data_IF_771699163939
#
_entry.id   IF_771699163939
#
_cell.length_a   1.000
_cell.length_b   1.000
_cell.length_c   1.000
_cell.angle_alpha   90.00
_cell.angle_beta   90.00
_cell.angle_gamma   90.00
#
_symmetry.space_group_name_H-M   'P 1'
#
loop_
_entity.id
_entity.type
_entity.pdbx_description
1 polymer ?
#
# COMPACT_ATOMS: atom_id res chain seq x y z
N UNK A 1 5.93 11.36 -33.59
CA UNK A 1 4.76 11.78 -32.59
C UNK A 1 3.82 10.87 -32.30
N UNK A 2 3.31 10.00 -33.25
CA UNK A 2 1.88 9.30 -32.57
C UNK A 2 2.27 8.04 -31.70
N UNK A 3 3.34 7.73 -32.15
CA UNK A 3 4.41 6.20 -31.41
C UNK A 3 4.53 6.82 -30.20
N UNK A 4 5.21 8.07 -29.93
CA UNK A 4 5.25 8.63 -28.57
C UNK A 4 4.04 9.17 -28.01
N UNK A 5 3.55 9.47 -27.96
CA UNK A 5 1.88 9.62 -27.96
C UNK A 5 1.16 8.29 -27.23
N UNK A 6 1.51 6.98 -28.22
CA UNK A 6 0.74 5.56 -27.70
C UNK A 6 1.64 5.29 -26.71
N UNK A 7 3.11 5.39 -26.57
CA UNK A 7 3.59 4.82 -25.39
C UNK A 7 3.11 5.66 -24.56
N UNK A 8 3.00 7.40 -24.80
CA UNK A 8 2.90 7.47 -23.72
C UNK A 8 1.32 7.35 -22.72
N UNK A 9 0.39 7.27 -23.79
CA UNK A 9 -1.01 7.05 -23.21
C UNK A 9 -0.71 5.23 -22.88
N UNK A 10 -0.16 4.06 -23.11
CA UNK A 10 0.44 3.24 -22.71
C UNK A 10 0.89 3.18 -21.03
N UNK A 11 2.09 4.14 -21.07
CA UNK A 11 2.37 4.64 -20.04
C UNK A 11 1.66 4.79 -18.94
N UNK A 12 1.04 6.03 -19.35
CA UNK A 12 -0.72 6.51 -18.41
C UNK A 12 -1.16 5.38 -17.52
N UNK A 13 -2.06 4.70 -18.83
CA UNK A 13 -2.23 3.44 -18.77
C UNK A 13 -1.92 2.37 -17.64
N UNK A 14 -0.55 2.25 -17.72
CA UNK A 14 0.68 1.39 -17.08
C UNK A 14 1.22 2.15 -15.31
N UNK A 15 0.94 3.49 -15.31
CA UNK A 15 0.94 4.52 -14.10
C UNK A 15 -0.42 4.20 -13.03
N UNK A 16 -1.55 3.98 -13.92
CA UNK A 16 -3.10 3.74 -13.61
C UNK A 16 -3.01 2.67 -12.64
N UNK A 17 -2.30 1.52 -13.69
CA UNK A 17 -2.70 -0.36 -13.09
C UNK A 17 -1.39 -0.18 -11.95
N UNK A 18 -0.31 0.56 -12.22
CA UNK A 18 0.80 0.30 -10.90
C UNK A 18 0.40 1.43 -9.81
N UNK A 19 -0.25 2.20 -10.15
CA UNK A 19 -0.62 3.42 -8.46
C UNK A 19 -2.00 1.88 -7.71
N UNK A 20 -2.65 1.21 -8.84
CA UNK A 20 -3.84 0.90 -8.14
C UNK A 20 -3.33 -0.58 -7.74
N UNK A 21 -3.02 -1.23 -8.52
CA UNK A 21 -1.70 -2.43 -7.90
C UNK A 21 -0.61 -2.53 -6.79
N UNK A 22 -0.33 -1.09 -6.61
CA UNK A 22 0.67 -0.57 -5.60
C UNK A 22 0.10 -0.46 -4.33
N UNK A 23 -1.69 0.14 -4.30
CA UNK A 23 -2.20 0.51 -3.07
C UNK A 23 -2.47 -1.15 -2.93
N UNK A 24 -2.98 -2.22 -3.63
CA UNK A 24 -3.19 -3.70 -3.05
C UNK A 24 -2.41 -4.03 -2.44
N UNK A 25 -1.42 -4.29 -2.96
CA UNK A 25 -0.25 -4.73 -2.77
C UNK A 25 0.47 -4.29 -1.24
N UNK A 26 0.23 -2.96 -1.01
CA UNK A 26 0.46 -2.17 0.49
C UNK A 26 -0.52 -1.97 1.27
N UNK A 27 -1.51 -2.44 1.10
CA UNK A 27 -3.19 -3.10 1.74
C UNK A 27 -2.43 -4.32 2.47
N UNK A 28 -1.95 -5.04 1.58
CA UNK A 28 -1.62 -6.74 1.97
C UNK A 28 -0.53 -6.58 2.68
N UNK A 29 0.67 -5.89 2.38
CA UNK A 29 1.92 -5.66 3.45
C UNK A 29 1.20 -5.12 4.86
N UNK A 30 0.61 -4.05 4.80
CA UNK A 30 0.05 -3.68 5.83
C UNK A 30 -0.61 -4.56 6.54
N UNK A 31 -1.57 -5.45 6.52
CA UNK A 31 -2.27 -6.22 6.43
C UNK A 31 -1.27 -7.55 7.96
N UNK A 32 -0.40 -8.01 6.87
CA UNK A 32 0.90 -8.80 6.99
C UNK A 32 2.01 -8.40 8.12
N UNK A 33 2.66 -7.42 8.14
CA UNK A 33 3.14 -6.72 8.62
C UNK A 33 3.13 -5.72 10.07
N UNK A 34 1.21 -5.65 9.63
CA UNK A 34 0.60 -4.94 11.00
C UNK A 34 1.13 -3.42 11.21
N UNK A 35 1.93 -2.64 9.87
CA UNK A 35 2.50 -1.45 10.16
C UNK A 35 1.82 -0.34 8.78
N UNK A 36 1.38 0.66 9.44
CA UNK A 36 1.18 1.91 8.37
C UNK A 36 2.02 1.99 7.22
N UNK A 37 1.80 1.77 6.07
CA UNK A 37 2.57 2.22 5.08
C UNK A 37 1.93 3.54 4.48
N UNK A 38 1.29 4.55 4.83
CA UNK A 38 1.19 5.59 4.69
C UNK A 38 2.34 6.56 5.01
N UNK A 39 3.02 6.88 3.15
CA UNK A 39 4.26 7.78 3.15
C UNK A 39 5.37 7.07 3.46
N UNK A 40 5.45 6.18 3.39
CA UNK A 40 6.66 5.22 4.05
C UNK A 40 7.19 4.22 2.76
N UNK A 41 7.22 4.84 1.59
CA UNK A 41 7.93 3.92 0.40
C UNK A 41 9.34 3.19 0.95
N UNK A 42 9.88 4.07 1.97
CA UNK A 42 10.97 3.57 2.68
C UNK A 42 11.08 1.99 2.93
N UNK A 43 10.05 1.78 3.49
CA UNK A 43 10.21 0.12 4.43
C UNK A 43 10.28 -1.25 3.14
N UNK A 44 9.56 -1.49 2.24
CA UNK A 44 9.14 -1.89 1.17
C UNK A 44 10.68 -1.77 0.08
N UNK A 45 10.94 -0.60 -0.49
CA UNK A 45 11.89 -0.23 -1.19
C UNK A 45 13.48 -0.70 -0.03
N UNK A 46 13.34 -0.82 1.63
CA UNK A 46 15.10 -1.07 2.36
C UNK A 46 14.45 -2.68 2.10
N UNK A 47 13.43 -3.82 1.89
CA UNK A 47 13.84 -5.23 2.26
C UNK A 47 14.10 -5.50 0.21
N UNK A 48 13.03 -5.19 0.06
CA UNK A 48 13.10 -5.70 -2.00
C UNK A 48 14.43 -4.53 -2.89
N UNK A 49 13.90 -3.21 -2.28
CA UNK A 49 14.61 -1.88 -3.35
C UNK A 49 15.99 -1.50 -2.98
N UNK A 50 16.24 -2.00 -1.75
CA UNK A 50 18.04 -2.21 -0.77
C UNK A 50 18.83 -3.12 -2.00
N UNK A 51 18.68 -4.80 -2.03
CA UNK A 51 18.76 -5.74 -2.48
C UNK A 51 19.08 -5.49 -3.77
N UNK A 52 18.10 -4.58 -4.67
CA UNK A 52 17.75 -4.63 -5.93
C UNK A 52 18.37 -3.41 -6.59
N UNK A 53 18.27 -2.31 -5.36
CA UNK A 53 19.60 -0.96 -5.31
C UNK A 53 21.08 -1.26 -5.24
N UNK A 54 21.25 -2.07 -4.67
CA UNK A 54 22.48 -2.51 -4.30
C UNK A 54 22.97 -3.39 -5.38
N UNK A 55 22.55 -3.70 -5.72
CA UNK A 55 22.38 -5.45 -7.08
C UNK A 55 22.84 -4.37 -8.19
N UNK A 56 21.71 -3.97 -8.51
CA UNK A 56 21.95 -2.45 -9.58
C UNK A 56 22.91 -1.42 -9.45
N UNK A 57 23.18 -0.70 -8.49
CA UNK A 57 24.15 -0.42 -8.66
C UNK A 57 25.72 -0.76 -8.53
N UNK A 58 25.93 -1.94 -8.64
CA UNK A 58 27.38 -2.31 -8.75
C UNK A 58 27.03 -3.32 -10.04
N UNK A 59 26.05 -4.20 -10.63
CA UNK A 59 25.91 -5.07 -11.72
C UNK A 59 25.73 -3.56 -12.99
N UNK A 60 25.27 -2.91 -13.13
CA UNK A 60 25.42 -1.96 -14.59
C UNK A 60 27.11 -1.42 -14.81
N UNK A 61 27.63 -0.66 -13.85
CA UNK A 61 28.72 -0.75 -13.65
C UNK A 61 29.96 -2.11 -14.31
N UNK A 62 29.49 -3.51 -13.67
CA UNK A 62 29.98 -4.94 -13.69
C UNK A 62 29.47 -4.79 -15.22
N UNK A 63 28.31 -5.05 -15.96
CA UNK A 63 27.71 -4.89 -17.31
C UNK A 63 28.78 -4.39 -18.45
N UNK A 64 28.95 -2.77 -17.93
CA UNK A 64 29.63 -2.37 -18.41
C UNK A 64 31.12 -2.59 -19.11
N UNK A 65 31.91 -3.02 -18.18
CA UNK A 65 33.43 -3.34 -17.92
C UNK A 65 33.34 -4.81 -18.47
N UNK A 66 32.43 -6.15 -18.31
CA UNK A 66 32.37 -7.29 -19.09
C UNK A 66 32.59 -6.86 -20.82
N UNK A 67 31.45 -5.88 -20.89
CA UNK A 67 31.47 -5.68 -22.56
C UNK A 67 32.38 -4.65 -23.03
N UNK A 68 33.88 -4.54 -22.13
CA UNK A 68 34.88 -3.43 -22.91
C UNK A 68 34.22 -1.89 -22.21
N UNK A 69 33.31 -1.22 -21.81
CA UNK A 69 33.67 -0.02 -21.76
C UNK A 69 33.43 0.55 -20.28
N UNK A 70 34.60 0.72 -20.19
CA UNK A 70 34.78 0.83 -18.46
C UNK A 70 34.87 2.53 -17.74
N UNK A 71 33.60 3.40 -18.76
CA UNK A 71 33.61 4.81 -18.41
C UNK A 71 34.08 6.03 -18.50
N UNK A 72 35.55 5.57 -19.29
CA UNK A 72 36.93 6.50 -19.07
C UNK A 72 37.16 7.04 -20.81
N UNK A 73 36.77 5.79 -21.58
CA UNK A 73 37.18 5.71 -22.63
C UNK A 73 35.64 5.81 -23.88
N UNK A 74 35.26 7.11 -24.52
CA UNK A 74 34.13 6.96 -25.04
C UNK A 74 33.50 6.91 -26.56
N UNK A 75 35.11 6.72 -26.95
CA UNK A 75 35.88 6.38 -28.30
C UNK A 75 34.78 5.30 -29.06
N UNK A 76 34.86 4.07 -27.84
CA UNK A 76 34.51 2.63 -28.21
C UNK A 76 32.60 2.44 -28.12
N UNK A 77 31.84 4.03 -27.62
CA UNK A 77 30.64 3.57 -28.21
C UNK A 77 30.39 4.07 -29.23
N UNK A 78 31.73 5.12 -30.03
CA UNK A 78 31.06 5.68 -31.29
C UNK A 78 30.59 4.65 -32.50
N UNK A 79 29.94 4.27 -33.40
CA UNK A 79 29.48 3.58 -34.33
C UNK A 79 30.27 3.74 -35.44
N UNK A 80 30.86 5.24 -35.73
CA UNK A 80 32.14 5.39 -37.27
C UNK A 80 33.01 6.30 -36.59
N UNK A 81 34.23 5.57 -37.25
CA UNK A 81 35.17 6.48 -37.07
C UNK A 81 35.16 7.90 -37.91
N UNK A 82 35.49 8.87 -36.75
CA UNK A 82 35.72 10.63 -37.33
C UNK A 82 34.54 10.67 -37.82
N UNK A 83 33.28 10.84 -37.38
CA UNK A 83 31.85 10.97 -38.07
C UNK A 83 31.91 11.97 -38.89
N UNK A 84 31.51 12.44 -40.58
CA UNK A 84 31.55 13.28 -41.36
C UNK A 84 29.91 13.85 -41.90
N UNK A 85 29.52 14.95 -41.03
CA UNK A 85 27.75 14.80 -41.52
C UNK A 85 27.72 15.36 -43.08
N UNK A 86 28.80 15.80 -43.43
CA UNK A 86 28.35 16.04 -45.04
C UNK A 86 28.58 14.72 -45.88
N UNK A 87 28.89 13.39 -45.51
CA UNK A 87 28.98 12.15 -46.39
C UNK A 87 27.97 11.56 -45.97
N UNK A 88 27.05 10.86 -47.35
CA UNK A 88 26.50 9.67 -47.05
C UNK A 88 26.87 8.26 -45.81
N UNK A 89 25.96 7.94 -45.06
CA UNK A 89 26.55 7.26 -44.31
C UNK A 89 27.01 5.54 -45.18
N UNK A 90 26.49 5.29 -46.44
CA UNK A 90 27.09 4.32 -46.74
C UNK A 90 28.94 4.14 -47.24
N UNK A 91 29.14 5.65 -47.22
CA UNK A 91 30.81 5.90 -47.29
C UNK A 91 31.67 6.33 -45.94
N UNK A 92 31.05 5.79 -44.64
CA UNK A 92 31.36 5.77 -43.53
C UNK A 92 32.16 5.05 -43.01
N UNK A 93 33.25 5.05 -42.13
CA UNK A 93 33.75 3.99 -42.23
C UNK A 93 33.27 3.41 -40.79
N UNK A 94 32.75 1.80 -40.73
CA UNK A 94 32.37 1.62 -39.31
C UNK A 94 33.80 1.79 -38.66
N UNK A 95 33.29 2.23 -36.98
CA UNK A 95 34.37 1.59 -35.92
C UNK A 95 34.16 -0.11 -35.89
N UNK A 96 35.59 -0.51 -35.78
CA UNK A 96 35.62 -1.77 -35.13
C UNK A 96 35.71 -2.53 -33.70
N UNK A 97 35.75 -1.35 -33.15
CA UNK A 97 36.14 -1.19 -31.67
C UNK A 97 34.65 -0.96 -31.04
N UNK A 98 33.53 -1.01 -31.99
CA UNK A 98 32.38 0.02 -31.09
C UNK A 98 31.94 -1.66 -30.69
N UNK A 99 31.25 -1.60 -29.24
CA UNK A 99 30.86 -2.08 -28.13
C UNK A 99 29.43 -1.35 -28.01
N UNK A 100 29.07 -0.58 -28.54
CA UNK A 100 27.55 0.02 -28.05
C UNK A 100 26.66 -0.53 -28.67
N UNK A 101 26.24 -1.90 -29.95
CA UNK A 101 25.56 -2.44 -29.98
C UNK A 101 25.11 -3.47 -29.04
N UNK A 102 26.63 -4.50 -28.88
CA UNK A 102 26.95 -5.19 -27.98
C UNK A 102 25.95 -5.27 -26.21
N UNK A 103 26.54 -3.70 -25.94
CA UNK A 103 26.13 -3.60 -24.89
C UNK A 103 24.71 -2.84 -24.90
N UNK A 104 23.97 -2.44 -25.70
CA UNK A 104 22.42 -1.85 -25.56
C UNK A 104 21.58 -3.47 -25.91
N UNK A 105 22.12 -4.61 -26.58
CA UNK A 105 21.64 -5.63 -26.59
C UNK A 105 21.51 -5.99 -24.89
N UNK A 106 22.53 -6.54 -24.60
CA UNK A 106 22.70 -7.13 -22.98
C UNK A 106 21.68 -5.97 -22.40
N UNK A 107 21.94 -4.82 -22.56
CA UNK A 107 20.85 -3.95 -21.26
C UNK A 107 19.52 -4.08 -21.76
N UNK A 108 18.97 -4.46 -22.92
CA UNK A 108 18.19 -4.77 -23.36
C UNK A 108 17.27 -6.02 -22.61
N UNK A 109 18.07 -7.05 -22.77
CA UNK A 109 18.23 -7.86 -22.08
C UNK A 109 17.89 -8.12 -20.64
N UNK A 110 18.47 -7.33 -20.20
CA UNK A 110 18.54 -7.50 -18.84
C UNK A 110 17.34 -6.49 -18.20
N UNK A 111 16.48 -5.55 -18.85
CA UNK A 111 15.39 -5.24 -19.33
C UNK A 111 14.67 -5.69 -18.78
N UNK A 112 14.26 -6.55 -20.40
CA UNK A 112 13.28 -7.54 -19.83
C UNK A 112 12.73 -8.71 -19.28
N UNK A 113 14.50 -8.52 -18.63
CA UNK A 113 14.38 -10.37 -17.48
C UNK A 113 13.89 -9.60 -16.19
N UNK A 114 13.95 -8.06 -16.04
CA UNK A 114 13.89 -7.26 -15.51
C UNK A 114 12.41 -6.92 -15.13
N UNK A 115 11.78 -6.91 -16.21
CA UNK A 115 10.04 -6.15 -16.45
C UNK A 115 9.31 -7.25 -16.22
N UNK A 116 9.73 -8.99 -16.81
CA UNK A 116 9.43 -10.56 -16.32
C UNK A 116 9.46 -10.31 -15.24
N UNK A 117 10.90 -9.98 -14.68
CA UNK A 117 10.55 -10.47 -12.40
C UNK A 117 10.21 -9.38 -12.11
N UNK A 118 9.68 -8.12 -12.89
CA UNK A 118 8.63 -7.21 -11.83
C UNK A 118 7.35 -7.75 -11.86
N UNK A 119 6.89 -8.17 -13.65
CA UNK A 119 5.88 -9.18 -13.48
C UNK A 119 5.52 -9.97 -12.50
N UNK A 120 6.62 -11.31 -12.41
CA UNK A 120 6.52 -12.54 -11.42
C UNK A 120 5.42 -12.26 -10.30
N UNK A 121 5.57 -11.54 -9.49
CA UNK A 121 4.53 -11.51 -8.26
C UNK A 121 3.33 -11.35 -8.28
N UNK A 122 2.87 -10.91 -9.48
CA UNK A 122 1.64 -10.92 -9.87
C UNK A 122 0.83 -12.04 -10.38
N UNK A 123 1.85 -13.05 -11.00
CA UNK A 123 1.15 -14.18 -11.26
C UNK A 123 1.08 -15.42 -10.17
N UNK A 124 2.18 -14.65 -9.59
CA UNK A 124 1.63 -15.67 -8.17
C UNK A 124 0.40 -15.38 -7.14
N UNK A 125 0.07 -13.84 -7.28
CA UNK A 125 -0.95 -13.19 -6.70
C UNK A 125 -2.69 -13.49 -6.99
N UNK A 126 -3.05 -14.70 -6.77
CA UNK A 126 -4.69 -14.54 -7.00
C UNK A 126 -4.89 -14.10 -5.76
N UNK A 127 -5.31 -13.47 -4.58
CA UNK A 127 -6.34 -13.03 -4.02
C UNK A 127 -7.53 -12.65 -4.23
N UNK A 128 -8.70 -13.27 -4.16
CA UNK A 128 -10.03 -12.93 -4.27
C UNK A 128 -10.26 -11.46 -4.40
N UNK A 129 -10.71 -10.93 -4.94
CA UNK A 129 -11.45 -9.95 -4.55
C UNK A 129 -12.34 -9.32 -3.18
N UNK A 130 -13.18 -10.05 -2.51
CA UNK A 130 -13.46 -10.43 -2.05
C UNK A 130 -12.45 -10.71 -0.12
N UNK A 131 -10.99 -11.36 -0.82
CA UNK A 131 -10.12 -11.62 0.35
C UNK A 131 -9.46 -10.18 0.63
N UNK A 132 -9.20 -9.12 -0.53
CA UNK A 132 -8.93 -7.65 -0.39
C UNK A 132 -9.91 -6.71 0.41
N UNK A 133 -10.92 -6.91 0.21
CA UNK A 133 -11.79 -6.28 0.83
C UNK A 133 -12.06 -6.72 2.40
N UNK A 134 -11.53 -8.11 2.51
CA UNK A 134 -11.85 -8.32 4.19
C UNK A 134 -10.51 -8.03 5.20
N UNK A 135 -9.53 -8.34 4.11
CA UNK A 135 -7.86 -7.40 4.57
C UNK A 135 -8.22 -5.55 5.05
N UNK A 136 -8.90 -5.00 3.88
CA UNK A 136 -8.89 -3.02 4.04
C UNK A 136 -9.72 -3.70 5.71
N UNK A 137 -10.37 -3.81 5.41
CA UNK A 137 -11.58 -3.69 6.73
C UNK A 137 -11.13 -4.35 8.42
N UNK A 138 -9.62 -5.49 7.73
CA UNK A 138 -8.94 -5.26 9.17
C UNK A 138 -7.92 -4.24 9.30
N UNK A 139 -7.83 -3.88 8.36
CA UNK A 139 -6.73 -2.88 8.46
C UNK A 139 -7.49 -1.58 8.84
N UNK A 140 -8.25 -1.11 8.51
CA UNK A 140 -9.16 0.14 9.23
C UNK A 140 -9.61 -0.16 10.71
N UNK A 141 -9.84 -1.19 10.85
CA UNK A 141 -9.83 -1.44 12.54
C UNK A 141 -8.82 -1.43 13.18
N UNK A 142 -7.76 -1.58 12.63
CA UNK A 142 -6.12 -1.58 13.03
C UNK A 142 -5.87 -0.05 13.70
N UNK A 143 -6.43 0.71 12.38
CA UNK A 143 -5.85 2.13 12.48
C UNK A 143 -6.51 2.67 13.36
N UNK A 144 -8.11 2.39 13.07
CA UNK A 144 -8.88 2.72 14.18
C UNK A 144 -8.08 3.06 15.74
N UNK A 145 -7.45 1.69 16.19
CA UNK A 145 -7.37 1.38 17.41
C UNK A 145 -5.64 2.09 17.33
N UNK A 146 -5.30 2.13 16.75
CA UNK A 146 -3.99 2.79 16.71
C UNK A 146 -4.08 4.28 17.12
N UNK A 147 -4.73 4.85 16.33
CA UNK A 147 -5.38 6.32 16.47
C UNK A 147 -5.77 6.89 17.54
N UNK A 148 -6.90 5.75 18.09
CA UNK A 148 -7.54 6.08 19.71
C UNK A 148 -6.53 6.23 20.63
N UNK A 149 -5.70 4.95 20.32
CA UNK A 149 -4.36 5.35 21.04
C UNK A 149 -3.79 6.13 21.72
N UNK A 150 -3.43 6.78 19.88
CA UNK A 150 -2.46 8.07 19.93
C UNK A 150 -3.15 9.53 19.97
N UNK A 151 -4.48 9.30 20.16
CA UNK A 151 -5.14 10.59 20.40
C UNK A 151 -5.75 11.56 19.38
N UNK A 152 -5.45 10.75 18.02
CA UNK A 152 -5.20 11.50 16.68
C UNK A 152 -6.76 11.19 15.96
N UNK A 153 -7.16 12.48 15.81
CA UNK A 153 -8.58 12.47 15.38
C UNK A 153 -8.71 12.94 14.03
N UNK A 154 -8.75 11.64 13.12
CA UNK A 154 -9.26 11.91 11.43
C UNK A 154 -10.51 11.41 11.68
N UNK A 155 -12.07 12.16 11.55
CA UNK A 155 -13.44 11.86 11.25
C UNK A 155 -14.04 10.58 10.02
N UNK A 156 -12.82 10.91 9.21
CA UNK A 156 -13.28 9.73 8.15
C UNK A 156 -12.51 8.27 8.88
N UNK A 157 -11.05 8.04 9.07
CA UNK A 157 -10.98 7.19 9.45
C UNK A 157 -11.33 6.40 10.54
N UNK A 158 -12.00 6.71 11.64
CA UNK A 158 -12.37 6.73 12.27
C UNK A 158 -13.75 6.20 12.41
N UNK A 159 -14.71 7.00 11.49
CA UNK A 159 -15.82 6.54 11.29
C UNK A 159 -15.93 4.94 10.05
N UNK A 160 -14.75 4.81 9.07
CA UNK A 160 -14.85 3.66 8.09
C UNK A 160 -14.04 2.40 9.40
N UNK A 161 -13.36 2.73 9.77
CA UNK A 161 -12.88 1.56 11.45
C UNK A 161 -14.95 1.41 11.96
N UNK A 162 -14.99 2.62 12.61
CA UNK A 162 -16.60 1.57 12.74
C UNK A 162 -17.37 0.95 12.30
N UNK A 163 -17.13 1.59 11.02
CA UNK A 163 -18.36 0.98 9.77
C UNK A 163 -17.97 -0.69 9.63
N UNK A 164 -16.71 -1.06 10.03
CA UNK A 164 -16.05 -2.33 9.55
C UNK A 164 -16.30 -3.15 10.78
N UNK A 165 -16.46 -2.85 11.59
CA UNK A 165 -17.02 -3.44 12.62
C UNK A 165 -17.87 -3.80 12.66
N UNK A 166 -19.62 -2.70 12.58
CA UNK A 166 -20.56 -3.03 12.77
C UNK A 166 -20.89 -3.52 11.70
N UNK A 167 -20.56 -3.46 10.85
CA UNK A 167 -20.90 -3.94 9.43
C UNK A 167 -20.61 -5.81 9.72
N UNK A 168 -19.26 -5.96 9.93
CA UNK A 168 -19.29 -7.22 10.32
C UNK A 168 -20.16 -7.85 11.21
N UNK A 169 -20.24 -7.68 12.63
CA UNK A 169 -21.02 -7.99 13.33
C UNK A 169 -22.46 -8.38 13.18
N UNK A 170 -23.04 -7.57 12.09
CA UNK A 170 -24.28 -7.29 11.28
C UNK A 170 -24.30 -9.02 10.57
N UNK A 171 -23.26 -8.67 9.88
CA UNK A 171 -23.42 -10.39 8.70
C UNK A 171 -22.93 -11.15 9.58
N UNK A 172 -22.27 -11.33 10.55
CA UNK A 172 -21.56 -12.72 11.09
C UNK A 172 -22.79 -13.47 11.56
N UNK A 173 -22.41 -14.85 11.08
CA UNK A 173 -23.19 -15.76 11.80
C UNK A 173 -24.50 -16.04 10.67
N UNK A 174 -24.54 -15.35 9.70
CA UNK A 174 -25.52 -15.35 8.76
C UNK A 174 -25.03 -16.42 7.86
N UNK A 175 -26.01 -17.03 7.09
CA UNK A 175 -26.83 -18.12 6.16
C UNK A 175 -26.06 -17.23 4.63
N UNK A 176 -25.59 -18.13 3.80
CA UNK A 176 -25.77 -17.19 2.02
C UNK A 176 -26.91 -17.65 1.90
N UNK A 177 -27.20 -16.33 1.05
CA UNK A 177 -28.81 -16.62 0.28
C UNK A 177 -28.19 -17.74 -1.61
N UNK A 178 -28.98 -18.35 -2.02
CA UNK A 178 -28.80 -19.26 -2.89
C UNK A 178 -28.59 -18.25 -4.13
N UNK A 179 -27.58 -18.32 -5.16
CA UNK A 179 -27.49 -17.51 -5.81
C UNK A 179 -28.59 -17.75 -7.17
N UNK A 180 -29.37 -16.56 -7.41
CA UNK A 180 -30.11 -15.98 -7.77
C UNK A 180 -30.37 -17.25 -9.62
N UNK A 181 -31.08 -17.73 -10.24
CA UNK A 181 -31.20 -18.90 -10.99
C UNK A 181 -30.88 -18.13 -12.92
N UNK A 182 -29.73 -18.57 -12.97
CA UNK A 182 -29.68 -17.51 -14.18
C UNK A 182 -30.20 -18.03 -15.57
N UNK A 183 -31.29 -18.83 -15.29
CA UNK A 183 -32.77 -18.55 -16.15
C UNK A 183 -33.44 -17.62 -15.97
N UNK A 184 -33.65 -16.71 -14.66
CA UNK A 184 -34.37 -15.34 -14.50
C UNK A 184 -33.57 -14.08 -15.45
N UNK A 185 -32.33 -14.04 -15.64
CA UNK A 185 -31.30 -13.38 -16.38
C UNK A 185 -31.74 -13.45 -18.40
N UNK A 186 -31.89 -15.04 -18.27
CA UNK A 186 -31.96 -15.26 -19.47
C UNK A 186 -33.26 -15.05 -20.00
N UNK A 187 -34.57 -14.93 -19.07
CA UNK A 187 -36.19 -14.93 -19.69
C UNK A 187 -35.77 -13.35 -19.97
N UNK A 188 -35.51 -12.50 -18.71
CA UNK A 188 -35.17 -11.37 -19.29
C UNK A 188 -34.70 -10.47 -20.81
N UNK A 189 -33.30 -11.63 -21.18
CA UNK A 189 -32.89 -11.28 -21.94
C UNK A 189 -33.85 -11.67 -23.30
N UNK A 190 -34.83 -12.66 -23.46
CA UNK A 190 -35.91 -13.69 -24.59
C UNK A 190 -36.45 -12.53 -24.59
N UNK A 191 -37.50 -11.49 -23.83
CA UNK A 191 -38.55 -10.68 -23.98
C UNK A 191 -38.66 -10.37 -25.07
N UNK A 192 -39.64 -9.30 -26.03
CA UNK A 192 -39.45 -9.17 -27.40
C UNK A 192 -39.06 -7.60 -27.37
N UNK A 193 -38.61 -7.15 -28.65
CA UNK A 193 -37.61 -5.94 -28.71
C UNK A 193 -37.80 -4.82 -29.88
N UNK A 194 -39.23 -5.36 -30.29
CA UNK A 194 -39.96 -4.79 -31.56
C UNK A 194 -40.16 -3.60 -31.57
N UNK A 195 -40.69 -2.76 -30.53
CA UNK A 195 -41.64 -1.65 -30.34
C UNK A 195 -40.17 -1.06 -28.99
N UNK A 196 -40.61 0.72 -29.16
CA UNK A 196 -39.79 1.30 -28.06
C UNK A 196 -40.13 0.88 -26.51
N UNK A 197 -41.77 0.24 -26.41
CA UNK A 197 -42.27 0.20 -25.15
C UNK A 197 -41.18 -1.15 -24.88
N UNK A 198 -41.40 -2.33 -25.79
CA UNK A 198 -41.05 -3.18 -25.33
C UNK A 198 -39.22 -3.60 -24.80
N UNK A 199 -38.48 -2.46 -25.88
CA UNK A 199 -37.34 -2.28 -25.24
C UNK A 199 -37.09 -1.80 -23.97
N UNK A 200 -38.01 -0.71 -23.63
CA UNK A 200 -37.97 -0.18 -22.41
C UNK A 200 -38.38 -1.17 -20.97
N UNK A 201 -39.07 -1.73 -21.41
CA UNK A 201 -39.67 -3.03 -20.64
C UNK A 201 -38.33 -4.06 -20.45
N UNK A 202 -38.35 -4.57 -21.50
CA UNK A 202 -36.57 -5.87 -21.37
C UNK A 202 -35.81 -4.86 -20.90
N UNK A 203 -35.35 -3.55 -20.99
CA UNK A 203 -34.05 -3.05 -20.33
C UNK A 203 -34.56 -2.97 -18.69
N UNK A 204 -35.12 -2.48 -18.29
CA UNK A 204 -36.70 -2.94 -16.71
C UNK A 204 -35.98 -4.27 -16.23
N UNK A 205 -36.60 -5.00 -17.12
CA UNK A 205 -36.73 -6.52 -16.48
C UNK A 205 -35.05 -7.21 -16.33
N UNK A 206 -34.12 -6.47 -17.42
CA UNK A 206 -32.54 -6.89 -17.13
C UNK A 206 -32.20 -5.70 -16.03
N UNK A 207 -32.24 -5.10 -15.58
CA UNK A 207 -31.86 -4.13 -14.79
C UNK A 207 -32.41 -5.02 -13.35
N UNK A 208 -33.40 -5.58 -13.26
CA UNK A 208 -33.71 -6.16 -11.73
C UNK A 208 -33.16 -7.07 -11.14
N UNK A 209 -32.98 -8.09 -12.70
CA UNK A 209 -32.39 -9.59 -12.31
C UNK A 209 -31.10 -9.33 -12.71
N UNK A 210 -30.55 -8.53 -12.67
CA UNK A 210 -29.07 -7.79 -12.93
C UNK A 210 -28.58 -7.19 -11.48
N UNK A 211 -29.61 -6.56 -10.61
CA UNK A 211 -29.64 -5.87 -9.66
C UNK A 211 -29.90 -6.97 -8.50
N UNK A 212 -30.92 -7.85 -8.09
CA UNK A 212 -31.24 -8.76 -7.62
C UNK A 212 -29.46 -9.81 -7.21
N UNK A 213 -29.21 -10.20 -9.08
CA UNK A 213 -28.04 -11.36 -8.69
C UNK A 213 -26.72 -10.19 -7.78
N UNK A 214 -26.99 -8.99 -8.09
CA UNK A 214 -25.47 -8.31 -7.59
C UNK A 214 -25.84 -8.35 -5.81
N UNK A 215 -27.01 -8.12 -5.74
CA UNK A 215 -27.52 -7.88 -4.07
C UNK A 215 -27.60 -9.44 -3.44
N UNK A 216 -27.82 -10.11 -3.94
CA UNK A 216 -27.57 -11.65 -3.39
C UNK A 216 -25.86 -11.77 -3.34
N UNK A 217 -24.49 -11.37 -4.73
CA UNK A 217 -23.31 -11.51 -4.17
C UNK A 217 -23.07 -10.66 -3.54
N UNK A 218 -23.47 -9.26 -3.16
CA UNK A 218 -22.93 -8.34 -2.52
C UNK A 218 -23.41 -9.09 -0.76
N UNK A 219 -24.63 -9.65 -0.38
CA UNK A 219 -24.89 -10.12 0.81
C UNK A 219 -24.10 -11.40 0.88
N UNK A 220 -24.18 -12.19 0.23
CA UNK A 220 -23.14 -13.44 0.68
C UNK A 220 -21.49 -12.72 0.55
N UNK A 221 -20.84 -11.93 0.06
CA UNK A 221 -19.85 -11.29 0.04
C UNK A 221 -19.58 -10.89 1.86
N UNK A 222 -20.67 -10.06 1.58
CA UNK A 222 -20.59 -8.97 3.12
C UNK A 222 -20.27 -10.43 4.65
N UNK A 223 -21.13 -11.67 4.33
CA UNK A 223 -21.18 -12.85 4.93
C UNK A 223 -19.53 -13.09 4.95
N UNK A 224 -18.96 -13.53 4.26
CA UNK A 224 -17.80 -14.26 3.78
C UNK A 224 -16.63 -12.87 4.40
N UNK A 225 -16.95 -11.95 4.20
CA UNK A 225 -16.09 -10.62 5.18
C UNK A 225 -16.51 -10.65 6.08
N UNK A 226 -17.41 -10.57 6.81
CA UNK A 226 -17.63 -10.85 8.16
C UNK A 226 -17.18 -11.93 9.18
N UNK A 227 -17.19 -13.35 8.34
CA UNK A 227 -16.64 -13.79 8.69
C UNK A 227 -14.69 -13.91 9.42
N UNK A 228 -14.12 -13.40 8.10
CA UNK A 228 -13.13 -12.74 7.91
C UNK A 228 -12.48 -11.67 9.29
N UNK A 229 -13.21 -10.89 9.48
CA UNK A 229 -13.18 -9.68 10.38
C UNK A 229 -13.17 -10.24 11.85
N UNK A 230 -14.58 -11.05 12.22
CA UNK A 230 -14.91 -11.45 13.23
C UNK A 230 -14.10 -12.32 13.91
N UNK A 231 -13.08 -13.44 12.72
CA UNK A 231 -11.61 -13.88 13.32
C UNK A 231 -10.66 -13.34 13.18
N UNK A 232 -10.73 -12.20 13.25
CA UNK A 232 -9.59 -11.39 13.45
C UNK A 232 -9.69 -10.59 14.80
N UNK A 233 -11.03 -10.33 14.94
CA UNK A 233 -11.05 -9.67 16.63
C UNK A 233 -11.34 -10.67 17.51
N UNK A 234 -11.51 -11.73 17.25
CA UNK A 234 -11.55 -12.89 18.14
C UNK A 234 -9.97 -13.37 18.46
N UNK A 235 -8.99 -13.44 17.51
CA UNK A 235 -8.05 -13.79 17.09
C UNK A 235 -7.03 -14.02 18.52
N UNK A 236 -7.38 -13.16 19.50
CA UNK A 236 -6.46 -12.98 20.99
C UNK A 236 -7.34 -14.04 21.84
N UNK A 237 -8.73 -14.52 21.17
CA UNK A 237 -9.23 -15.55 22.40
C UNK A 237 -8.78 -16.53 22.33
N UNK A 238 -8.50 -17.05 21.02
CA UNK A 238 -7.96 -18.71 20.81
C UNK A 238 -6.73 -18.74 21.46
N UNK A 239 -6.58 -20.35 21.46
CA UNK A 239 -5.33 -20.78 21.93
C UNK A 239 -3.99 -20.24 20.90
N UNK A 240 -4.13 -20.24 19.82
CA UNK A 240 -3.13 -19.48 18.97
C UNK A 240 -2.98 -18.17 19.43
N UNK A 241 -3.93 -17.20 19.56
CA UNK A 241 -3.57 -15.85 19.86
C UNK A 241 -2.90 -15.36 21.60
N UNK A 242 -3.34 -16.27 22.21
CA UNK A 242 -3.02 -16.24 23.62
C UNK A 242 -1.77 -16.68 24.01
N UNK A 243 -0.64 -17.91 22.94
CA UNK A 243 0.53 -17.99 23.00
C UNK A 243 1.25 -16.75 21.98
N UNK A 244 0.57 -16.15 21.06
CA UNK A 244 1.20 -15.07 20.46
C UNK A 244 1.34 -14.50 21.36
N UNK A 245 0.17 -13.93 22.18
CA UNK A 245 0.56 -12.89 23.29
C UNK A 245 1.54 -13.12 24.51
N UNK A 246 1.88 -14.30 24.87
CA UNK A 246 2.76 -14.59 25.88
C UNK A 246 3.91 -14.75 25.42
N UNK A 247 4.34 -15.06 24.05
CA UNK A 247 5.87 -14.65 23.17
C UNK A 247 5.68 -12.71 23.52
N UNK A 248 4.74 -12.21 22.87
CA UNK A 248 4.73 -10.91 22.37
C UNK A 248 5.43 -9.84 23.99
N UNK A 249 4.47 -11.02 24.75
CA UNK A 249 4.96 -10.24 26.70
C UNK A 249 6.12 -10.69 27.14
N UNK A 250 6.81 -11.82 27.05
CA UNK A 250 8.60 -12.08 26.87
C UNK A 250 9.23 -11.09 26.51
N UNK A 251 8.89 -10.97 24.91
CA UNK A 251 9.69 -9.63 24.59
C UNK A 251 9.53 -7.68 24.50
N UNK A 252 8.36 -8.27 25.28
CA UNK A 252 8.38 -6.36 25.92
C UNK A 252 8.84 -6.48 27.31
N UNK A 253 8.50 -7.50 27.56
CA UNK A 253 9.13 -7.71 29.26
C UNK A 253 10.46 -7.37 29.82
N UNK A 254 11.43 -7.87 28.83
CA UNK A 254 13.09 -6.91 28.78
C UNK A 254 13.18 -5.65 28.74
N UNK A 255 12.11 -4.91 28.00
CA UNK A 255 12.23 -3.66 27.72
C UNK A 255 12.73 -3.43 26.19
N UNK A 256 12.92 -1.68 26.45
CA UNK A 256 13.35 -1.53 25.21
C UNK A 256 14.55 -1.43 24.43
N UNK A 257 15.55 -1.20 25.79
CA UNK A 257 16.68 -1.52 25.59
C UNK A 257 17.54 -2.71 25.28
N UNK A 258 17.03 -3.60 25.69
CA UNK A 258 17.83 -5.21 26.37
C UNK A 258 16.32 -6.36 25.62
N UNK A 259 15.55 -5.91 24.66
CA UNK A 259 14.75 -6.88 24.35
C UNK A 259 15.41 -8.19 23.95
N UNK A 260 16.50 -8.19 23.35
CA UNK A 260 17.15 -9.26 22.61
C UNK A 260 17.81 -10.05 23.47
N UNK A 261 18.25 -9.81 24.87
CA UNK A 261 18.32 -10.73 25.69
C UNK A 261 17.70 -12.29 25.54
N UNK A 262 16.39 -12.79 25.72
CA UNK A 262 15.14 -13.11 26.06
C UNK A 262 15.16 -13.76 24.07
N UNK A 263 15.79 -14.14 23.30
CA UNK A 263 16.22 -14.26 21.72
C UNK A 263 15.86 -15.68 21.93
N UNK A 264 16.69 -16.50 22.52
CA UNK A 264 16.76 -18.23 22.39
C UNK A 264 15.31 -18.55 22.67
N UNK A 265 14.69 -17.97 24.14
CA UNK A 265 13.50 -18.10 24.31
C UNK A 265 12.23 -17.95 23.66
N UNK A 266 11.93 -16.54 22.75
CA UNK A 266 11.11 -16.03 22.44
C UNK A 266 11.50 -17.13 20.77
N UNK A 267 12.37 -17.61 20.46
CA UNK A 267 12.65 -18.79 19.09
C UNK A 267 11.93 -19.64 19.82
N UNK A 268 11.86 -20.59 20.65
CA UNK A 268 11.31 -21.85 21.05
C UNK A 268 9.65 -21.29 21.54
N UNK A 269 9.25 -19.90 21.88
CA UNK A 269 7.76 -19.82 22.02
C UNK A 269 7.31 -19.64 20.36
N UNK A 270 7.18 -18.99 19.58
CA UNK A 270 7.04 -18.93 18.16
C UNK A 270 7.15 -19.82 17.43
N UNK A 271 8.49 -20.86 17.45
CA UNK A 271 8.48 -22.59 17.15
C UNK A 271 7.14 -23.23 17.33
N UNK A 272 6.67 -22.77 18.64
CA UNK A 272 5.45 -23.63 19.05
C UNK A 272 4.60 -23.50 19.21
N UNK A 273 4.07 -22.00 18.51
CA UNK A 273 2.92 -21.47 18.22
C UNK A 273 2.13 -22.77 17.39
N UNK A 274 1.03 -22.80 17.26
CA UNK A 274 -0.35 -24.04 16.77
C UNK A 274 -0.08 -24.11 15.62
N UNK A 275 0.11 -25.02 15.31
CA UNK A 275 0.03 -25.35 13.70
C UNK A 275 -1.46 -26.05 13.26
N UNK A 276 -1.94 -24.49 12.63
CA UNK A 276 -3.61 -24.64 12.41
C UNK A 276 -3.96 -24.72 10.38
N UNK A 277 -4.67 -25.15 10.24
CA UNK A 277 -4.91 -25.21 8.53
C UNK A 277 -5.30 -23.89 7.78
N UNK A 278 -5.82 -22.94 9.05
CA UNK A 278 -6.24 -21.64 9.14
C UNK A 278 -5.15 -20.75 8.09
N UNK A 279 -5.67 -20.29 7.14
CA UNK A 279 -4.41 -19.41 6.28
C UNK A 279 -3.97 -18.04 6.92
N UNK A 280 -4.61 -17.54 7.49
CA UNK A 280 -3.91 -16.35 8.29
C UNK A 280 -3.33 -16.61 9.62
N UNK A 281 -3.47 -17.89 10.20
CA UNK A 281 -2.79 -18.32 11.44
C UNK A 281 -1.34 -18.33 10.41
N UNK A 282 -1.46 -19.51 9.97
CA UNK A 282 -0.07 -19.53 9.32
C UNK A 282 0.72 -18.38 8.87
N UNK A 283 0.19 -17.40 8.15
CA UNK A 283 1.22 -16.27 8.06
C UNK A 283 1.65 -15.45 9.32
N UNK A 284 0.61 -15.63 10.54
CA UNK A 284 1.08 -15.00 11.59
C UNK A 284 2.18 -16.12 12.08
N UNK A 285 2.11 -17.10 12.18
CA UNK A 285 2.70 -18.23 12.59
C UNK A 285 4.54 -17.96 12.29
N UNK A 286 4.21 -17.62 10.71
CA UNK A 286 5.53 -17.35 9.71
C UNK A 286 6.25 -15.60 10.64
N UNK A 287 5.38 -15.07 10.75
CA UNK A 287 5.56 -13.93 10.75
C UNK A 287 6.34 -13.62 12.18
N UNK A 288 5.89 -14.35 12.91
CA UNK A 288 6.24 -14.46 14.30
C UNK A 288 7.73 -15.45 14.31
N UNK A 289 7.82 -16.05 14.12
CA UNK A 289 9.29 -17.10 13.79
C UNK A 289 9.98 -16.17 13.10
N UNK A 290 9.60 -15.18 12.36
CA UNK A 290 10.73 -14.29 11.45
C UNK A 290 11.10 -12.89 12.60
N UNK A 291 10.28 -12.89 12.83
CA UNK A 291 10.14 -11.51 14.24
C UNK A 291 11.17 -12.12 15.22
N UNK A 292 11.34 -13.37 15.77
CA UNK A 292 12.13 -13.84 16.87
C UNK A 292 13.20 -14.13 16.57
N UNK A 293 13.45 -14.62 14.72
CA UNK A 293 14.77 -14.84 14.34
C UNK A 293 15.40 -13.31 14.31
N UNK A 294 14.54 -12.67 14.40
CA UNK A 294 15.42 -11.05 13.78
C UNK A 294 15.88 -10.41 15.34
N UNK A 295 15.60 -10.89 16.33
CA UNK A 295 16.10 -10.82 17.47
C UNK A 295 17.75 -11.01 17.70
N UNK A 296 17.78 -12.42 17.35
CA UNK A 296 19.60 -12.43 16.88
C UNK A 296 20.07 -11.64 16.01
N UNK A 297 19.53 -11.34 14.83
CA UNK A 297 20.09 -10.25 14.36
C UNK A 297 20.50 -9.05 14.92
N UNK A 298 19.29 -8.43 16.31
CA UNK A 298 19.30 -7.49 16.78
C UNK A 298 20.18 -7.68 17.66
N UNK A 299 20.35 -8.26 18.19
CA UNK A 299 21.76 -8.63 19.35
C UNK A 299 22.90 -8.60 18.67
N UNK A 300 23.05 -9.13 17.52
CA UNK A 300 24.29 -8.99 16.99
C UNK A 300 24.57 -7.60 16.66
N UNK A 301 23.68 -6.64 16.04
CA UNK A 301 23.70 -5.15 15.58
C UNK A 301 24.38 -4.70 17.00
N UNK A 302 23.16 -4.94 17.65
CA UNK A 302 23.14 -3.89 18.99
C UNK A 302 24.46 -4.10 19.46
N UNK A 303 25.22 -4.97 20.08
CA UNK A 303 26.43 -5.41 20.33
C UNK A 303 27.52 -4.43 19.35
N UNK A 304 27.68 -3.82 18.56
CA UNK A 304 28.40 -2.94 17.81
C UNK A 304 28.12 -1.50 18.10
N UNK A 305 26.89 -1.17 18.03
CA UNK A 305 26.24 0.09 17.67
C UNK A 305 25.50 0.44 19.13
N UNK A 306 24.85 -0.26 19.72
CA UNK A 306 24.46 0.20 21.30
C UNK A 306 24.64 -1.00 22.52
N UNK A 307 26.54 -0.71 22.71
CA UNK A 307 26.88 -1.35 23.86
C UNK A 307 26.32 -1.42 25.08
N UNK A 308 25.88 0.17 25.54
CA UNK A 308 24.89 0.28 26.30
C UNK A 308 23.36 0.01 26.20
N UNK A 309 22.95 -0.72 25.69
CA UNK A 309 21.59 -0.87 25.13
C UNK A 309 21.03 0.27 23.94
N UNK A 310 19.55 -0.43 23.63
CA UNK A 310 19.00 0.21 22.53
C UNK A 310 18.99 1.82 22.41
N UNK A 311 19.38 3.14 22.12
CA UNK A 311 18.83 4.51 22.15
C UNK A 311 17.21 4.50 21.38
N UNK A 312 16.28 5.17 21.38
CA UNK A 312 14.90 5.47 20.92
C UNK A 312 15.89 6.75 19.83
N UNK A 313 15.18 6.51 18.47
CA UNK A 313 15.68 7.36 17.43
C UNK A 313 14.53 8.68 18.03
N UNK A 314 15.40 9.81 18.30
CA UNK A 314 14.43 10.61 18.15
C UNK A 314 14.23 11.14 17.04
N UNK A 315 12.61 12.15 16.80
CA UNK A 315 12.55 12.13 15.05
C UNK A 315 12.56 13.82 15.46
N UNK A 316 12.93 14.55 15.99
CA UNK A 316 13.45 15.71 16.47
C UNK A 316 14.71 15.77 15.52
N UNK A 317 15.44 15.44 15.76
CA UNK A 317 16.77 15.35 14.71
C UNK A 317 16.67 14.89 13.25
N UNK A 318 15.67 14.24 13.16
CA UNK A 318 15.58 14.18 11.44
C UNK A 318 14.47 15.52 11.06
N UNK A 319 13.92 16.16 11.71
CA UNK A 319 13.07 17.54 11.44
C UNK A 319 13.95 18.92 11.75
N UNK A 320 15.13 18.86 12.68
CA UNK A 320 16.10 19.64 12.56
C UNK A 320 17.28 19.63 11.16
N UNK A 321 17.69 18.32 10.68
CA UNK A 321 18.44 18.33 10.01
C UNK A 321 17.70 18.48 8.27
N UNK A 322 16.24 18.16 8.22
CA UNK A 322 15.50 18.56 7.48
C UNK A 322 15.37 20.28 7.04
N UNK A 323 15.37 20.72 8.24
CA UNK A 323 14.68 22.31 8.44
C UNK A 323 16.33 23.29 8.09
N UNK A 324 17.59 22.55 7.81
CA UNK A 324 18.78 23.43 7.87
C UNK A 324 18.57 24.25 6.50
N UNK A 325 19.36 25.23 6.99
CA UNK A 325 19.40 25.83 5.35
C UNK A 325 20.05 25.22 4.08
N UNK A 326 19.91 25.59 3.33
CA UNK A 326 20.13 25.27 1.64
C UNK A 326 20.40 26.32 0.80
N UNK A 327 20.90 27.71 1.02
CA UNK A 327 20.54 28.60 -0.13
C UNK A 327 21.89 29.10 -0.55
N UNK A 328 23.30 27.97 0.46
CA UNK A 328 24.21 28.41 -0.05
C UNK A 328 25.10 27.07 -0.36
N UNK A 329 26.17 26.71 -1.78
CA UNK A 329 26.82 25.64 -1.92
C UNK A 329 26.81 24.47 -0.35
N UNK A 330 27.24 25.46 0.53
CA UNK A 330 28.02 25.37 1.99
C UNK A 330 26.93 24.63 2.58
N UNK A 331 25.90 25.57 2.84
CA UNK A 331 24.86 24.54 3.91
C UNK A 331 24.02 23.60 2.47
N UNK A 332 23.82 23.64 1.66
CA UNK A 332 23.71 22.51 1.17
C UNK A 332 24.13 21.25 1.56
N UNK A 333 25.47 21.80 1.60
CA UNK A 333 26.64 20.34 1.91
C UNK A 333 26.49 19.85 2.99
N UNK A 334 25.97 20.99 4.71
CA UNK A 334 25.72 20.91 5.89
C UNK A 334 24.13 20.41 6.06
N UNK A 335 23.54 20.35 5.22
CA UNK A 335 21.85 19.57 4.99
C UNK A 335 22.37 17.91 4.82
N UNK A 336 22.84 17.98 4.08
CA UNK A 336 23.09 17.01 2.80
C UNK A 336 23.84 15.47 4.03
N UNK A 337 24.69 16.31 4.92
CA UNK A 337 25.85 15.34 5.83
C UNK A 337 24.87 15.27 7.07
N UNK A 338 23.92 16.06 7.97
CA UNK A 338 23.03 16.01 8.95
C UNK A 338 22.04 14.91 8.21
N UNK A 339 21.52 15.07 7.45
CA UNK A 339 20.38 14.34 7.04
C UNK A 339 20.62 13.11 6.30
N UNK A 340 22.14 12.52 6.28
CA UNK A 340 22.77 11.26 6.32
C UNK A 340 22.80 10.19 7.50
N UNK A 341 23.46 11.06 8.09
CA UNK A 341 24.11 11.03 9.92
C UNK A 341 22.26 10.60 10.57
N UNK A 342 20.98 11.53 10.13
CA UNK A 342 19.80 11.03 10.82
C UNK A 342 19.19 10.13 10.19
N UNK A 343 19.32 9.68 9.35
CA UNK A 343 18.94 8.53 8.34
C UNK A 343 19.49 7.79 8.64
N UNK A 344 21.24 7.66 8.86
CA UNK A 344 21.66 6.48 9.49
C UNK A 344 21.38 6.20 10.57
N UNK A 345 20.99 6.96 11.66
CA UNK A 345 20.63 6.67 12.81
C UNK A 345 18.76 5.86 13.05
N UNK A 346 18.53 6.28 12.26
CA UNK A 346 16.82 6.23 12.26
C UNK A 346 16.66 5.01 11.67
N UNK A 347 17.26 4.44 10.30
CA UNK A 347 17.67 2.86 10.11
C UNK A 347 18.03 2.10 10.42
N UNK A 348 19.20 2.62 11.84
CA UNK A 348 20.10 1.59 12.58
C UNK A 348 19.34 1.36 13.53
N UNK A 349 18.42 2.14 13.93
CA UNK A 349 17.04 2.20 15.22
C UNK A 349 15.73 1.58 14.82
N UNK A 350 15.56 1.35 13.62
CA UNK A 350 14.31 1.08 12.85
C UNK A 350 14.90 -0.42 12.66
N UNK A 351 15.80 -0.92 12.05
CA UNK A 351 16.23 -2.56 12.00
C UNK A 351 16.68 -3.32 13.00
N UNK A 352 17.06 -2.75 14.15
CA UNK A 352 17.46 -3.29 15.54
C UNK A 352 15.71 -3.11 16.47
N UNK A 353 15.42 -2.67 16.59
CA UNK A 353 14.08 -2.30 17.30
C UNK A 353 13.30 -3.21 16.34
N UNK A 354 12.94 -3.09 15.43
CA UNK A 354 12.10 -3.46 14.29
C UNK A 354 10.99 -5.08 15.45
N UNK A 355 11.50 -6.04 16.11
CA UNK A 355 10.95 -7.23 16.53
C UNK A 355 10.33 -6.93 17.61
N UNK A 356 10.50 -5.60 18.44
CA UNK A 356 10.35 -4.95 19.95
C UNK A 356 8.94 -4.34 19.56
N UNK A 357 9.01 -3.68 18.55
CA UNK A 357 8.25 -3.07 18.17
C UNK A 357 7.08 -3.43 17.67
N UNK A 358 7.03 -4.51 16.75
CA UNK A 358 6.29 -5.54 16.23
C UNK A 358 5.53 -6.20 17.53
N UNK A 359 6.09 -6.79 18.61
CA UNK A 359 5.68 -7.13 19.48
C UNK A 359 4.94 -6.25 20.66
N UNK A 360 5.64 -4.77 20.85
CA UNK A 360 4.50 -3.75 21.38
C UNK A 360 3.28 -3.32 20.93
N UNK A 361 3.15 -3.14 19.20
CA UNK A 361 1.54 -3.18 18.59
C UNK A 361 0.98 -4.18 18.77
N UNK A 362 1.61 -5.54 18.87
CA UNK A 362 0.37 -7.12 18.64
C UNK A 362 0.09 -6.79 20.35
N UNK A 363 0.47 -6.54 21.10
CA UNK A 363 -0.07 -6.28 22.68
C UNK A 363 -1.30 -5.03 22.57
N UNK A 364 -0.65 -3.95 22.17
CA UNK A 364 -1.77 -2.92 21.95
C UNK A 364 -2.77 -2.89 21.26
N UNK A 365 -2.70 -3.81 20.22
CA UNK A 365 -4.18 -4.35 18.89
C UNK A 365 -4.72 -5.31 19.92
N UNK A 366 -4.52 -6.01 20.65
CA UNK A 366 -4.86 -7.07 21.69
C UNK A 366 -5.60 -6.33 22.93
N UNK A 367 -5.33 -5.24 23.15
CA UNK A 367 -6.04 -4.53 24.29
C UNK A 367 -7.16 -3.03 23.08
N UNK A 368 -7.06 -3.36 22.30
CA UNK A 368 -7.86 -2.26 21.57
C UNK A 368 -8.76 -3.68 21.70
N UNK A 369 -8.87 -4.65 20.76
CA UNK A 369 -9.67 -5.32 20.70
C UNK A 369 -10.58 -5.66 22.13
N UNK A 370 -9.88 -5.64 22.96
CA UNK A 370 -10.59 -5.62 24.31
C UNK A 370 -11.70 -4.90 24.83
N UNK A 371 -10.91 -3.54 24.43
CA UNK A 371 -11.88 -1.92 24.63
C UNK A 371 -12.82 -1.42 23.20
N UNK A 372 -13.26 -2.32 22.51
CA UNK A 372 -13.89 -2.06 21.16
C UNK A 372 -15.20 -1.24 21.63
N UNK A 373 -15.86 -1.55 22.60
CA UNK A 373 -16.89 -0.76 22.90
C UNK A 373 -16.64 0.29 22.79
N UNK A 374 -15.37 0.82 23.86
CA UNK A 374 -15.02 1.93 24.46
C UNK A 374 -15.17 2.79 22.93
N UNK A 375 -14.16 2.45 22.03
CA UNK A 375 -13.59 3.05 20.56
C UNK A 375 -14.61 3.69 19.61
N UNK A 376 -15.80 2.78 19.87
CA UNK A 376 -16.75 3.02 18.85
C UNK A 376 -18.28 3.77 19.27
N UNK A 377 -17.88 4.59 20.70
CA UNK A 377 -19.30 4.68 21.39
C UNK A 377 -19.35 6.15 20.85
N UNK A 378 -18.25 7.14 20.46
CA UNK A 378 -18.24 8.09 19.79
C UNK A 378 -19.03 8.04 18.38
N UNK A 379 -19.25 7.21 17.47
CA UNK A 379 -19.64 6.91 15.73
C UNK A 379 -20.82 7.65 15.95
N UNK A 380 -22.24 7.47 17.07
CA UNK A 380 -23.54 8.09 16.50
C UNK A 380 -23.06 9.77 16.37
N UNK A 381 -22.39 9.79 17.28
CA UNK A 381 -21.93 11.40 17.51
C UNK A 381 -21.48 12.29 16.45
N UNK A 382 -20.29 11.62 16.00
CA UNK A 382 -19.45 11.68 14.98
C UNK A 382 -20.20 11.36 13.50
N UNK A 383 -20.80 10.49 13.17
CA UNK A 383 -21.75 11.37 12.60
C UNK A 383 -22.43 12.18 12.02
N UNK A 384 -23.52 12.04 13.05
CA UNK A 384 -24.46 13.20 13.63
C UNK A 384 -23.32 14.65 12.88
N UNK A 385 -22.49 14.99 13.32
CA UNK A 385 -21.64 16.00 13.48
C UNK A 385 -21.39 16.00 11.54
N UNK A 386 -20.85 15.12 10.85
CA UNK A 386 -20.33 14.75 9.86
C UNK A 386 -21.38 15.17 9.05
N UNK A 387 -22.79 14.84 8.87
CA UNK A 387 -24.39 14.66 8.11
C UNK A 387 -24.49 16.14 8.19
N UNK A 388 -24.74 16.49 9.62
CA UNK A 388 -24.86 18.53 9.52
C UNK A 388 -23.53 19.08 9.18
N UNK A 389 -22.30 19.07 9.12
CA UNK A 389 -21.55 19.55 8.05
C UNK A 389 -21.76 19.74 6.68
N UNK A 390 -21.96 18.47 6.34
CA UNK A 390 -22.73 17.84 4.53
C UNK A 390 -23.85 18.71 4.81
N UNK A 391 -24.84 18.59 5.22
CA UNK A 391 -25.84 19.36 4.96
C UNK A 391 -25.90 20.96 5.31
N UNK A 392 -24.64 21.67 5.44
CA UNK A 392 -24.72 22.69 5.68
C UNK A 392 -23.84 23.12 4.57
N UNK A 393 -23.03 21.95 4.08
CA UNK A 393 -21.83 22.44 3.10
C UNK A 393 -23.22 22.59 1.41
N UNK A 394 -24.13 21.47 1.68
CA UNK A 394 -24.99 21.17 0.53
C UNK A 394 -25.97 23.15 0.56
N UNK A 395 -26.38 23.08 1.75
CA UNK A 395 -27.53 24.25 1.21
C UNK A 395 -26.63 25.95 0.94
N UNK A 396 -24.97 25.54 1.32
CA UNK A 396 -24.39 26.41 0.80
C UNK A 396 -24.26 26.92 -0.58
N UNK A 397 -24.00 25.56 -1.16
CA UNK A 397 -24.03 25.12 -2.32
C UNK A 397 -24.93 25.55 -3.46
N UNK A 398 -26.00 24.91 -2.61
CA UNK A 398 -27.40 25.30 -3.26
C UNK A 398 -27.58 27.06 -3.56
N UNK A 399 -27.38 28.02 -2.05
CA UNK A 399 -27.55 29.30 -2.14
C UNK A 399 -26.67 30.13 -3.12
N UNK A 400 -25.19 29.16 -3.18
CA UNK A 400 -24.33 30.01 -4.80
C UNK A 400 -24.89 29.93 -5.51
N UNK A 401 -25.28 28.88 -6.24
CA UNK A 401 -25.96 28.33 -7.29
C UNK A 401 -27.11 29.48 -7.61
N UNK A 402 -28.20 29.34 -6.56
CA UNK A 402 -29.06 30.20 -6.89
C UNK A 402 -28.74 31.72 -7.05
N UNK A 403 -27.97 32.20 -6.45
CA UNK A 403 -27.30 33.91 -6.48
C UNK A 403 -26.74 33.93 -8.30
N UNK A 404 -26.16 32.48 -8.40
CA UNK A 404 -25.22 32.50 -9.66
C UNK A 404 -26.38 32.28 -10.61
N UNK A 405 -27.30 31.99 -10.63
CA UNK A 405 -28.72 31.80 -11.56
C UNK A 405 -29.12 33.43 -11.67
N UNK A 406 -29.33 34.14 -10.76
CA UNK A 406 -29.94 35.30 -10.51
C UNK A 406 -29.15 36.45 -10.88
N UNK A 407 -28.24 36.37 -10.93
CA UNK A 407 -27.11 37.29 -11.51
C UNK A 407 -26.76 36.64 -13.22
N UNK A 408 -27.02 35.63 -13.76
CA UNK A 408 -27.00 35.49 -15.34
C UNK A 408 -28.18 35.72 -15.36
N UNK A 409 -28.99 35.52 -14.84
CA UNK A 409 -30.59 36.57 -15.06
C UNK A 409 -30.79 37.73 -15.41
N UNK A 410 -30.35 38.60 -14.30
CA UNK A 410 -29.71 40.14 -14.17
C UNK A 410 -29.09 40.46 -15.35
N UNK A 411 -27.52 39.74 -15.87
CA UNK A 411 -26.70 40.48 -16.86
C UNK A 411 -27.52 39.90 -18.64
N UNK A 412 -28.51 38.96 -18.70
CA UNK A 412 -29.50 38.43 -19.94
C UNK A 412 -30.22 39.46 -19.85
N UNK A 413 -31.31 39.88 -19.09
CA UNK A 413 -32.01 40.99 -18.93
C UNK A 413 -31.64 42.29 -19.17
N UNK A 414 -30.48 42.90 -18.73
CA UNK A 414 -29.57 44.18 -19.14
C UNK A 414 -28.79 44.09 -20.62
N UNK A 415 -28.59 42.99 -20.75
CA UNK A 415 -28.25 42.97 -22.69
C UNK A 415 -28.96 42.79 -23.50
N UNK A 416 -30.60 42.30 -23.32
CA UNK A 416 -32.18 42.82 -24.03
C UNK A 416 -32.24 43.74 -24.17
N UNK A 417 -32.09 44.74 -22.62
CA UNK A 417 -32.37 46.49 -22.55
C UNK A 417 -31.31 46.87 -23.54
N UNK A 418 -29.94 46.51 -23.24
CA UNK A 418 -29.12 47.41 -24.15
C UNK A 418 -28.85 47.15 -25.91
N UNK A 419 -29.97 46.62 -26.19
CA UNK A 419 -29.92 46.32 -27.88
C UNK A 419 -31.49 46.73 -28.31
N UNK A 420 -31.85 47.71 -27.89
CA UNK A 420 -33.34 48.15 -27.89
C UNK A 420 -32.55 49.81 -28.38
#
# INVERSE_FOLDING_TARGET
>A
MFIVNTIDRFIDCGNVIDSAMESDMRDNQQYLIGERIDGAFGFIRSYVGSIIGAATGLFIPWVYKSKGFDGQDYSVLDVYVNYNEKLPLSQQIKNPNCVLFSLMDTLLTVSVIGAAIDVLPWFAYDITETGQKSMIRVVRIRTLIEDYSLKTSDDSTYIEGCEAIINARKFYGLEKQEKPDKAVLKRAKAMPSRTKEEKDSRHLAIKAARQQAEDVRQFNENIEIAEFVMHELTRFENEFGQKQLQLCSLIVSAGPQHFFEYSDEAIKLAVELPLTNIREERTWRKQEIRNARALIKSKTIASRWYPEGIVEFDPQAYEDAYNMPDETRQEAKLRRIAMRKANKEKNLYATVASPYLAAVRTLELAKGYADLEGIISDYDEIIRKRDERHDKERMEFERIAQEREIDKQRKNSQRKMGRG
#
